data_IF_137443679371
#
_entry.id   IF_137443679371
#
_cell.length_a   1.000
_cell.length_b   1.000
_cell.length_c   1.000
_cell.angle_alpha   90.00
_cell.angle_beta   90.00
_cell.angle_gamma   90.00
#
_symmetry.space_group_name_H-M   'P 1'
#
loop_
_entity.id
_entity.type
_entity.pdbx_description
1 polymer ?
#
# COMPACT_ATOMS: atom_id res chain seq x y z
N UNK A 1 22.62 -1.77 10.46
CA UNK A 1 21.28 -0.29 11.08
C UNK A 1 21.35 0.55 9.43
N UNK A 2 20.08 0.54 9.54
CA UNK A 2 19.56 1.67 7.92
C UNK A 2 18.88 2.86 8.48
N UNK A 3 19.79 3.71 7.60
CA UNK A 3 18.86 4.90 7.84
C UNK A 3 18.49 5.69 6.52
N UNK A 4 17.28 5.47 6.31
CA UNK A 4 16.87 6.34 5.54
C UNK A 4 15.60 7.36 5.08
N UNK A 5 15.59 8.62 4.57
CA UNK A 5 14.73 9.36 4.26
C UNK A 5 13.81 9.35 3.09
N UNK A 6 12.63 9.52 2.89
CA UNK A 6 11.76 9.90 1.67
C UNK A 6 12.22 10.45 1.16
N UNK A 7 13.40 11.50 1.30
CA UNK A 7 14.08 12.27 -0.31
C UNK A 7 15.34 11.54 -1.13
N UNK A 8 15.83 10.08 -0.06
CA UNK A 8 16.14 9.33 -0.82
C UNK A 8 15.82 8.50 -2.02
N UNK A 9 14.23 8.41 -1.33
CA UNK A 9 13.86 7.45 -2.28
C UNK A 9 12.85 8.12 -3.35
N UNK A 10 12.74 9.31 -3.06
CA UNK A 10 11.81 10.31 -4.19
C UNK A 10 12.52 10.06 -5.58
N UNK A 11 11.83 9.90 -6.73
CA UNK A 11 12.57 9.64 -8.03
C UNK A 11 13.12 8.53 -8.50
N UNK A 12 13.48 7.73 -7.30
CA UNK A 12 14.32 6.47 -7.72
C UNK A 12 13.19 5.50 -7.75
N UNK A 13 14.16 4.48 -8.39
CA UNK A 13 13.16 3.49 -9.04
C UNK A 13 11.81 2.38 -8.05
N UNK A 14 12.18 2.78 -6.74
CA UNK A 14 11.34 2.18 -5.12
C UNK A 14 10.36 3.64 -5.05
N UNK A 15 10.30 4.32 -6.01
CA UNK A 15 9.08 5.83 -6.05
C UNK A 15 8.01 5.43 -7.24
N UNK A 16 6.86 4.76 -7.03
CA UNK A 16 6.29 4.09 -8.01
C UNK A 16 4.78 5.38 -7.92
N UNK A 17 4.52 5.91 -9.35
CA UNK A 17 3.77 6.40 -9.64
C UNK A 17 2.71 6.08 -10.61
N UNK A 18 1.76 6.33 -10.55
CA UNK A 18 -0.05 6.04 -10.96
C UNK A 18 -0.52 7.08 -11.32
N UNK A 19 -1.79 7.12 -12.28
CA UNK A 19 -2.86 8.30 -12.06
C UNK A 19 -3.57 8.45 -11.15
N UNK A 20 -3.25 7.41 -10.08
CA UNK A 20 -4.45 7.59 -8.79
C UNK A 20 -3.50 7.41 -8.01
N UNK A 21 -2.02 7.04 -7.46
CA UNK A 21 -1.39 7.22 -6.33
C UNK A 21 -0.22 7.42 -6.49
N UNK A 22 1.32 7.43 -5.65
CA UNK A 22 2.12 7.60 -5.53
C UNK A 22 2.52 6.41 -4.11
N UNK A 23 3.81 5.74 -4.52
CA UNK A 23 4.03 4.80 -3.40
C UNK A 23 5.32 4.99 -3.43
N UNK A 24 6.07 4.99 -1.85
CA UNK A 24 7.73 5.46 -2.41
C UNK A 24 8.02 4.38 -0.93
N UNK A 25 8.59 3.35 -1.71
CA UNK A 25 9.14 1.82 -1.21
C UNK A 25 10.46 2.14 -0.02
N UNK A 26 10.33 1.59 1.04
CA UNK A 26 11.68 2.11 1.87
C UNK A 26 12.29 1.09 2.32
N UNK A 27 11.41 -0.12 2.63
CA UNK A 27 11.90 -1.40 3.30
C UNK A 27 11.26 -2.19 2.59
N UNK A 28 12.06 -3.14 1.55
CA UNK A 28 12.11 -4.02 0.58
C UNK A 28 12.66 -5.36 0.94
N UNK A 29 12.11 -6.48 0.06
CA UNK A 29 12.38 -7.89 0.04
C UNK A 29 14.00 -8.20 0.69
N UNK A 30 14.24 -7.00 -0.14
CA UNK A 30 16.33 -7.43 -0.26
C UNK A 30 16.71 -6.93 1.13
N UNK A 31 15.83 -6.46 2.21
CA UNK A 31 16.75 -6.39 3.67
C UNK A 31 16.07 -7.78 3.93
N UNK A 32 15.45 -8.65 3.89
CA UNK A 32 15.36 -9.66 4.59
C UNK A 32 15.08 -9.29 6.03
N UNK A 33 14.06 -8.85 6.56
CA UNK A 33 13.31 -8.40 7.54
C UNK A 33 12.12 -8.85 7.97
N UNK A 34 11.23 -9.71 6.95
CA UNK A 34 9.97 -10.05 7.35
C UNK A 34 9.57 -9.82 6.53
N UNK A 35 9.23 -8.45 6.42
CA UNK A 35 8.34 -7.27 5.71
C UNK A 35 8.80 -6.06 4.74
N UNK A 36 7.82 -5.79 4.00
CA UNK A 36 8.23 -4.29 3.58
C UNK A 36 7.44 -3.21 4.15
N UNK A 37 8.05 -1.81 4.06
CA UNK A 37 7.31 -0.73 4.35
C UNK A 37 7.29 0.60 3.45
N UNK A 38 6.22 1.41 3.24
CA UNK A 38 5.78 1.86 1.88
C UNK A 38 5.18 3.24 2.41
N UNK A 39 5.21 4.27 2.11
CA UNK A 39 4.55 5.36 2.20
C UNK A 39 3.67 5.55 1.18
N UNK A 40 2.32 6.12 1.22
CA UNK A 40 1.79 5.73 -0.29
C UNK A 40 0.70 6.69 -0.15
N UNK A 41 0.52 7.93 -0.79
CA UNK A 41 -0.28 8.92 -1.23
C UNK A 41 -1.79 8.66 -2.61
N UNK A 42 -2.57 8.97 -1.70
CA UNK A 42 -3.92 8.27 -2.90
C UNK A 42 -4.67 9.68 -3.23
N UNK A 43 -5.10 10.05 -4.52
CA UNK A 43 -4.77 11.39 -4.93
C UNK A 43 -6.80 11.47 -4.67
N UNK A 44 -6.92 12.47 -3.85
CA UNK A 44 -7.95 12.91 -3.68
C UNK A 44 -9.48 12.70 -5.15
N UNK A 45 -10.49 12.34 -5.11
CA UNK A 45 -11.10 11.96 -5.90
C UNK A 45 -11.13 10.94 -6.89
N UNK A 46 -9.76 10.34 -6.77
CA UNK A 46 -9.65 9.64 -7.34
C UNK A 46 -10.48 7.67 -6.45
N UNK A 47 -10.77 6.55 -7.05
CA UNK A 47 -10.80 5.37 -6.95
C UNK A 47 -10.09 3.96 -7.09
N UNK A 48 -9.50 3.28 -6.04
CA UNK A 48 -9.03 2.44 -6.33
C UNK A 48 -8.95 1.25 -6.21
N UNK A 49 -9.36 -0.33 -6.85
CA UNK A 49 -9.94 -1.51 -6.27
C UNK A 49 -8.54 -2.63 -5.92
N UNK A 50 -7.98 -2.95 -4.42
CA UNK A 50 -7.15 -3.66 -4.44
C UNK A 50 -7.06 -4.97 -3.89
N UNK A 51 -6.95 -5.92 -4.20
CA UNK A 51 -6.84 -7.39 -3.96
C UNK A 51 -5.20 -7.69 -3.66
N UNK A 52 -4.63 -8.27 -2.40
CA UNK A 52 -3.73 -8.62 -2.21
C UNK A 52 -3.43 -10.15 -1.19
N UNK A 53 -4.16 -11.05 -2.42
CA UNK A 53 -4.27 -12.47 -2.40
C UNK A 53 -3.04 -12.99 -1.85
N UNK A 54 -1.48 -12.79 -2.28
CA UNK A 54 -0.56 -12.94 -2.02
C UNK A 54 -0.03 -12.53 -0.62
N UNK A 55 -0.75 -11.57 0.17
CA UNK A 55 0.11 -10.39 0.80
C UNK A 55 -0.94 -10.42 2.18
N UNK A 56 -0.63 -10.08 3.48
CA UNK A 56 -1.32 -9.21 4.41
C UNK A 56 -0.55 -7.91 4.40
N UNK A 57 -1.67 -7.11 4.44
CA UNK A 57 -1.32 -5.71 4.45
C UNK A 57 -2.05 -4.63 5.40
N UNK A 58 -1.02 -3.72 6.49
CA UNK A 58 -1.51 -2.93 7.07
C UNK A 58 -1.36 -1.15 6.80
N UNK A 59 -2.84 -0.89 7.43
CA UNK A 59 -2.49 0.53 6.26
C UNK A 59 -2.82 1.47 7.34
N UNK A 60 -1.95 1.88 7.82
CA UNK A 60 -2.08 3.33 8.67
C UNK A 60 -2.17 4.76 8.21
N UNK A 61 -3.27 5.24 8.13
CA UNK A 61 -3.79 6.77 8.03
C UNK A 61 -2.77 7.72 8.62
N UNK A 62 -1.67 8.43 8.13
CA UNK A 62 -1.46 9.62 9.03
C UNK A 62 -2.07 11.48 8.42
N UNK A 63 -2.51 10.94 7.27
CA UNK A 63 -2.81 12.60 6.37
C UNK A 63 -4.18 12.81 5.57
N UNK A 64 -4.93 13.07 5.34
CA UNK A 64 -6.34 12.95 4.78
C UNK A 64 -7.67 12.32 5.40
N UNK A 65 -8.81 12.27 4.48
CA UNK A 65 -9.84 11.37 4.68
C UNK A 65 -10.13 10.26 3.30
N UNK A 66 -10.53 8.85 3.85
CA UNK A 66 -11.23 8.45 2.65
C UNK A 66 -11.96 7.46 3.14
N UNK A 67 -12.96 6.84 2.12
CA UNK A 67 -14.07 6.03 2.74
C UNK A 67 -13.24 4.35 1.72
N UNK A 68 -13.41 3.74 2.45
CA UNK A 68 -12.69 2.52 2.65
C UNK A 68 -13.88 1.46 2.50
N UNK A 69 -14.35 0.61 1.27
CA UNK A 69 -15.27 -0.73 1.44
C UNK A 69 -14.69 -1.84 1.09
N UNK A 70 -15.19 -2.55 2.18
CA UNK A 70 -14.64 -4.16 1.76
C UNK A 70 -15.64 -5.01 0.82
N UNK A 71 -15.44 -5.13 -0.45
CA UNK A 71 -15.87 -5.92 -1.44
C UNK A 71 -16.74 -6.99 -1.31
N UNK A 72 -15.79 -7.84 -0.10
CA UNK A 72 -16.45 -8.98 0.58
C UNK A 72 -17.65 -8.64 0.96
N UNK A 73 -17.93 -8.20 1.70
CA UNK A 73 -19.37 -7.86 2.64
C UNK A 73 -20.17 -7.06 2.72
N UNK A 74 -19.54 -5.82 2.11
CA UNK A 74 -20.17 -4.58 1.38
C UNK A 74 -20.04 -3.55 2.70
N UNK A 75 -19.30 -3.85 3.16
CA UNK A 75 -19.34 -2.90 4.72
C UNK A 75 -18.15 -1.84 4.51
N UNK A 76 -18.19 -0.59 4.60
CA UNK A 76 -18.11 1.09 4.40
C UNK A 76 -17.43 1.45 5.65
N UNK A 77 -16.14 2.11 5.68
CA UNK A 77 -15.89 2.63 7.11
C UNK A 77 -15.08 4.19 6.24
N UNK A 78 -14.87 5.35 7.16
CA UNK A 78 -14.20 6.13 6.81
C UNK A 78 -12.94 5.94 7.53
N UNK A 79 -11.69 6.24 6.90
CA UNK A 79 -10.79 5.80 7.61
C UNK A 79 -10.27 7.46 7.76
N UNK A 80 -9.53 8.10 8.70
CA UNK A 80 -9.31 9.73 9.03
C UNK A 80 -7.97 9.30 9.91
N UNK A 81 -6.86 10.31 9.47
CA UNK A 81 -5.38 10.04 10.20
C UNK A 81 -5.83 9.68 11.96
N UNK A 82 -5.10 8.40 11.61
CA UNK A 82 -4.34 7.96 13.58
C UNK A 82 -5.50 6.72 13.54
N UNK A 83 -6.38 6.04 12.55
CA UNK A 83 -7.03 5.04 11.81
C UNK A 83 -6.53 3.93 11.05
N UNK A 84 -6.24 2.83 11.60
CA UNK A 84 -5.54 1.46 11.06
C UNK A 84 -6.41 0.78 10.07
N UNK A 85 -6.68 0.07 8.99
CA UNK A 85 -7.11 -1.12 9.13
C UNK A 85 -5.56 -2.34 8.73
N UNK A 86 -6.80 -3.72 8.70
CA UNK A 86 -5.38 -4.90 8.66
C UNK A 86 -6.37 -5.77 7.44
N UNK A 87 -5.94 -5.44 6.62
CA UNK A 87 -6.13 -6.73 5.08
C UNK A 87 -5.63 -8.13 5.92
N UNK A 88 -6.07 -8.54 6.40
CA UNK A 88 -5.45 -10.31 7.21
C UNK A 88 -6.25 -11.09 6.41
N UNK A 89 -7.59 -11.47 5.62
CA UNK A 89 -8.11 -12.12 5.17
C UNK A 89 -8.33 -12.05 3.79
N UNK A 90 -7.34 -11.36 3.18
CA UNK A 90 -7.30 -10.94 1.92
C UNK A 90 -8.51 -10.46 0.83
N UNK A 91 -9.02 -9.56 2.06
CA UNK A 91 -10.47 -9.00 1.39
C UNK A 91 -10.17 -8.25 -0.01
N UNK A 92 -10.56 -8.30 -0.76
CA UNK A 92 -10.75 -7.42 -1.93
C UNK A 92 -11.26 -5.53 -1.43
N UNK A 93 -10.53 -4.61 -1.87
CA UNK A 93 -10.88 -3.77 -1.41
C UNK A 93 -11.17 -2.34 -1.99
N UNK A 94 -11.92 -1.34 -1.46
CA UNK A 94 -11.91 0.07 -3.07
C UNK A 94 -11.83 0.77 -2.00
N UNK A 95 -10.82 2.04 -1.76
CA UNK A 95 -10.28 3.09 -1.61
C UNK A 95 -10.63 4.32 -1.98
N UNK A 96 -11.76 5.15 -1.84
CA UNK A 96 -11.87 6.51 -2.50
C UNK A 96 -11.78 7.79 -1.57
N UNK A 97 -10.11 8.43 -1.94
CA UNK A 97 -9.82 9.50 -0.96
C UNK A 97 -10.66 10.50 -1.26
N UNK A 98 -11.34 11.25 -0.30
CA UNK A 98 -12.22 12.34 -0.39
C UNK A 98 -10.99 13.63 -0.40
N UNK A 99 -9.85 13.51 0.43
CA UNK A 99 -8.76 14.71 0.09
C UNK A 99 -7.38 13.62 0.04
N UNK A 100 -6.31 14.13 -0.15
CA UNK A 100 -5.06 13.32 0.14
C UNK A 100 -5.08 12.56 0.84
N UNK A 101 -4.83 10.70 0.46
CA UNK A 101 -4.59 10.07 1.66
C UNK A 101 -3.12 9.35 1.88
N UNK A 102 -3.45 10.25 2.66
CA UNK A 102 -1.36 9.47 2.85
C UNK A 102 -1.43 8.56 4.09
N UNK A 103 -0.65 7.70 3.82
CA UNK A 103 -0.55 6.47 4.96
C UNK A 103 0.48 5.53 4.73
N UNK A 104 0.78 4.86 5.50
CA UNK A 104 1.79 4.13 5.87
C UNK A 104 1.59 2.77 5.98
N UNK A 105 2.25 1.90 5.23
CA UNK A 105 1.56 0.52 4.59
C UNK A 105 2.73 -0.51 4.71
N UNK A 106 2.37 -1.72 5.73
CA UNK A 106 3.24 -2.87 5.76
C UNK A 106 2.78 -4.29 5.23
N UNK A 107 3.45 -4.88 4.69
CA UNK A 107 3.28 -6.11 3.71
C UNK A 107 4.19 -7.29 4.19
N UNK A 108 2.95 -8.60 4.28
CA UNK A 108 3.68 -9.49 4.77
C UNK A 108 3.28 -10.59 3.93
N UNK A 109 4.01 -11.30 3.01
CA UNK A 109 5.55 -11.23 2.79
C UNK A 109 5.83 -9.63 2.32
N UNK A 110 7.52 -10.07 2.34
CA UNK A 110 7.72 -8.53 2.08
C UNK A 110 7.53 -8.21 0.40
N UNK A 111 7.18 -7.51 -0.70
CA UNK A 111 7.02 -7.00 -1.74
C UNK A 111 8.51 -6.82 -2.12
N UNK A 112 9.23 -7.07 -3.16
CA UNK A 112 10.77 -6.67 -4.18
C UNK A 112 10.49 -5.31 -4.74
N UNK A 113 9.30 -4.92 -5.02
CA UNK A 113 9.73 -3.24 -5.75
C UNK A 113 9.45 -3.64 -6.75
N UNK A 114 9.37 -4.89 -7.38
CA UNK A 114 9.14 -4.86 -8.82
C UNK A 114 7.78 -5.54 -9.21
N UNK A 115 6.91 -5.78 -8.16
CA UNK A 115 5.67 -6.02 -8.24
C UNK A 115 4.72 -4.78 -8.72
N UNK A 116 3.47 -5.36 -9.70
CA UNK A 116 2.94 -4.37 -10.59
C UNK A 116 2.05 -5.16 -10.03
N UNK A 117 0.76 -4.31 -9.84
CA UNK A 117 -0.95 -4.71 -9.75
C UNK A 117 -1.25 -5.33 -10.97
N UNK A 118 -1.82 -6.87 -10.96
CA UNK A 118 -2.51 -6.94 -12.44
C UNK A 118 -3.77 -6.15 -13.19
N UNK A 119 -4.45 -6.84 -14.14
CA UNK A 119 -5.69 -6.39 -14.43
C UNK A 119 -6.93 -6.60 -13.15
N UNK A 120 -6.48 -6.52 -11.95
CA UNK A 120 -7.72 -7.35 -10.95
C UNK A 120 -7.25 -6.38 -9.65
N UNK A 121 -6.02 -6.06 -9.71
CA UNK A 121 -5.61 -4.84 -8.99
C UNK A 121 -4.68 -6.48 -7.58
N UNK A 122 -4.31 -7.38 -8.10
CA UNK A 122 -3.04 -7.95 -7.34
C UNK A 122 -1.84 -7.92 -7.24
N UNK A 123 -1.07 -8.08 -6.64
CA UNK A 123 0.10 -8.26 -6.34
C UNK A 123 1.00 -9.73 -6.63
N UNK A 124 1.57 -9.91 -7.54
CA UNK A 124 2.30 -11.60 -7.79
C UNK A 124 2.69 -11.84 -6.53
N UNK A 125 3.18 -12.80 -6.01
CA UNK A 125 4.42 -13.42 -4.79
C UNK A 125 5.70 -13.66 -5.65
N UNK A 126 6.15 -12.81 -5.19
CA UNK A 126 7.74 -12.65 -6.00
C UNK A 126 8.59 -12.73 -4.96
N UNK A 127 9.40 -14.01 -5.08
CA UNK A 127 10.68 -14.28 -4.23
C UNK A 127 11.69 -13.47 -4.61
N UNK A 128 12.72 -13.11 -3.85
CA UNK A 128 13.98 -12.36 -4.50
C UNK A 128 14.85 -13.95 -4.21
N UNK A 129 15.51 -14.13 -4.91
CA UNK A 129 16.79 -15.02 -4.96
C UNK A 129 17.88 -14.59 -4.44
N UNK A 130 18.50 -15.43 -3.46
CA UNK A 130 20.00 -14.94 -2.41
C UNK A 130 20.84 -14.81 -3.49
#
# INVERSE_FOLDING_TARGET
MIVRSLDEITDTEADIKTENWRSRRIVLAKEKVGFSFHETVLYAGTESTFWYANHVELVHCIEGEAELTNEETGEKHIITPGTLYLLNGHERHTVRPKTDFRVLCVFNPPVTGREVHDENGVYPLVVEAD
#
